data_IF_887881290228
#
_entry.id   IF_887881290228
#
_cell.length_a   1.000
_cell.length_b   1.000
_cell.length_c   1.000
_cell.angle_alpha   90.00
_cell.angle_beta   90.00
_cell.angle_gamma   90.00
#
_symmetry.space_group_name_H-M   'P 1'
#
loop_
_entity.id
_entity.type
_entity.pdbx_description
1 polymer ?
#
# COMPACT_ATOMS: atom_id res chain seq x y z
N UNK A 1 -19.34 29.35 1.96
CA UNK A 1 -19.59 28.17 1.57
C UNK A 1 -18.25 27.23 2.34
N UNK A 2 -18.33 26.55 3.34
CA UNK A 2 -17.03 25.87 3.85
C UNK A 2 -16.76 24.53 2.71
N UNK A 3 -15.82 25.04 1.84
CA UNK A 3 -15.32 23.47 1.60
C UNK A 3 -15.22 22.69 2.52
N UNK A 4 -15.59 21.23 2.88
CA UNK A 4 -15.10 20.25 3.94
C UNK A 4 -13.80 19.44 2.81
N UNK A 5 -12.64 19.84 3.45
CA UNK A 5 -11.87 19.66 2.38
C UNK A 5 -11.35 18.39 3.00
N UNK A 6 -12.00 17.55 1.41
CA UNK A 6 -11.48 16.14 1.38
C UNK A 6 -10.35 15.53 1.82
N UNK A 7 -10.34 14.62 2.23
CA UNK A 7 -8.62 14.49 2.75
C UNK A 7 -8.12 13.50 1.25
N UNK A 8 -7.23 13.68 0.52
CA UNK A 8 -6.67 13.21 -0.75
C UNK A 8 -6.62 11.43 -0.30
N UNK A 9 -7.02 10.65 -1.77
CA UNK A 9 -7.41 9.51 -1.59
C UNK A 9 -5.87 8.43 -2.67
N UNK A 10 -4.89 9.46 -2.94
CA UNK A 10 -3.75 9.45 -3.89
C UNK A 10 -2.73 10.36 -3.41
N UNK A 11 -1.58 10.29 -4.43
CA UNK A 11 -0.40 11.26 -4.35
C UNK A 11 -1.14 12.59 -5.09
N UNK A 12 -1.73 12.33 -6.12
CA UNK A 12 -2.60 13.49 -6.65
C UNK A 12 -3.64 14.13 -5.65
N UNK A 13 -3.42 15.57 -5.39
CA UNK A 13 -4.24 15.84 -4.04
C UNK A 13 -5.43 16.17 -4.53
N UNK A 14 -5.86 16.12 -6.09
CA UNK A 14 -7.21 15.78 -6.29
C UNK A 14 -7.67 14.56 -7.19
N UNK A 15 -7.34 13.69 -6.89
CA UNK A 15 -7.77 12.54 -7.38
C UNK A 15 -8.31 12.03 -6.16
N UNK A 16 -9.74 11.80 -6.47
CA UNK A 16 -10.26 10.93 -5.73
C UNK A 16 -11.33 9.77 -6.08
N UNK A 17 -12.17 8.78 -5.53
CA UNK A 17 -13.62 7.72 -6.20
C UNK A 17 -14.10 8.43 -5.87
N UNK A 18 -15.23 7.69 -6.83
CA UNK A 18 -16.60 8.10 -6.78
C UNK A 18 -16.84 6.58 -5.83
N UNK A 19 -16.57 5.57 -5.72
CA UNK A 19 -16.69 4.22 -5.18
C UNK A 19 -16.13 4.52 -3.68
N UNK A 20 -16.68 4.75 -2.25
CA UNK A 20 -16.24 4.81 -0.75
C UNK A 20 -15.07 3.80 -0.54
N UNK A 21 -15.46 2.62 -1.09
CA UNK A 21 -14.61 1.10 -0.68
C UNK A 21 -13.28 1.42 -1.95
N UNK A 22 -13.19 1.62 -2.87
CA UNK A 22 -11.88 2.17 -3.62
C UNK A 22 -11.31 3.49 -3.27
N UNK A 23 -12.19 4.82 -2.80
CA UNK A 23 -11.34 5.53 -2.10
C UNK A 23 -10.62 5.58 -1.05
N UNK A 24 -11.24 4.59 -0.04
CA UNK A 24 -10.82 3.47 1.53
C UNK A 24 -9.51 2.81 0.24
N UNK A 25 -9.71 1.85 -0.29
CA UNK A 25 -8.19 1.56 -0.21
C UNK A 25 -7.26 1.84 -1.66
N UNK A 26 -7.64 3.07 -2.22
CA UNK A 26 -6.39 3.95 -2.70
C UNK A 26 -5.69 4.62 -2.05
N UNK A 27 -6.70 5.13 -0.46
CA UNK A 27 -6.05 5.82 0.49
C UNK A 27 -5.01 5.17 1.49
N UNK A 28 -5.62 3.61 1.46
CA UNK A 28 -4.83 2.76 2.33
C UNK A 28 -3.42 2.47 1.66
N UNK A 29 -3.04 2.23 0.51
CA UNK A 29 -2.04 2.05 -0.54
C UNK A 29 -1.27 3.22 -0.43
N UNK A 30 -1.69 4.42 -0.62
CA UNK A 30 -1.09 6.02 -0.63
C UNK A 30 -0.60 5.97 1.17
N UNK A 31 -1.28 5.75 1.82
CA UNK A 31 -0.26 5.83 3.08
C UNK A 31 0.43 4.84 3.57
N UNK A 32 0.32 3.22 3.33
CA UNK A 32 0.89 2.61 3.31
C UNK A 32 2.37 2.84 2.62
N UNK A 33 1.73 2.92 1.23
CA UNK A 33 3.59 3.47 0.60
C UNK A 33 4.46 4.75 0.95
N UNK A 34 3.70 5.85 1.21
CA UNK A 34 4.55 6.81 1.70
C UNK A 34 4.87 6.44 3.10
N UNK A 35 4.68 5.56 4.15
CA UNK A 35 5.29 5.01 4.98
C UNK A 35 6.00 4.33 5.28
N UNK A 36 5.93 3.27 3.87
CA UNK A 36 7.25 2.70 3.36
C UNK A 36 8.64 3.28 2.80
N UNK A 37 7.75 4.69 2.47
CA UNK A 37 8.89 5.62 1.76
C UNK A 37 9.81 5.80 2.80
N UNK A 38 9.42 6.72 3.75
CA UNK A 38 9.60 7.26 5.28
C UNK A 38 10.98 5.62 5.61
N UNK A 39 10.52 5.07 6.00
CA UNK A 39 11.17 4.03 6.10
C UNK A 39 12.38 3.68 5.13
N UNK A 40 12.32 3.34 3.77
CA UNK A 40 13.56 3.91 2.72
C UNK A 40 14.34 4.15 3.28
N UNK A 41 14.22 5.70 3.14
CA UNK A 41 14.74 7.01 3.65
C UNK A 41 15.61 6.97 5.09
N UNK A 42 15.11 6.31 5.92
CA UNK A 42 15.78 6.31 7.28
C UNK A 42 16.98 4.99 7.37
N UNK A 43 16.33 4.21 6.25
CA UNK A 43 17.64 3.13 6.05
C UNK A 43 18.74 3.80 5.14
N UNK A 44 18.31 4.77 4.19
CA UNK A 44 19.28 5.20 3.26
C UNK A 44 20.54 5.81 3.96
N UNK A 45 19.70 7.04 5.32
CA UNK A 45 20.89 8.07 5.85
C UNK A 45 21.79 7.10 6.37
N UNK A 46 21.77 5.86 6.79
CA UNK A 46 22.59 4.77 8.00
C UNK A 46 23.51 4.41 6.98
N UNK A 47 24.93 4.81 7.99
CA UNK A 47 26.08 4.46 7.40
C UNK A 47 26.37 2.75 7.09
N UNK A 48 26.75 2.58 6.02
CA UNK A 48 26.89 0.92 5.56
C UNK A 48 25.75 0.34 5.15
N UNK A 49 24.47 1.37 4.77
CA UNK A 49 23.24 0.82 4.39
C UNK A 49 23.18 0.30 3.00
N UNK A 50 22.89 -0.78 2.42
CA UNK A 50 22.69 -1.16 1.04
C UNK A 50 22.80 -0.60 -0.18
N UNK A 51 23.49 -0.98 -0.95
CA UNK A 51 23.62 0.37 -2.33
C UNK A 51 21.66 -0.12 -2.72
N UNK A 52 20.87 1.14 -3.24
CA UNK A 52 19.58 0.41 -3.81
C UNK A 52 19.84 -0.84 -5.61
N UNK A 53 18.98 -1.53 -5.32
CA UNK A 53 19.44 -2.51 -6.45
C UNK A 53 20.06 -3.98 -5.86
N UNK A 54 20.26 -4.14 -4.97
CA UNK A 54 21.36 -5.35 -4.06
C UNK A 54 20.05 -5.85 -4.32
N UNK A 55 19.42 -7.02 -4.46
CA UNK A 55 17.97 -7.68 -3.94
C UNK A 55 18.90 -9.12 -3.21
N UNK A 56 19.67 -9.34 -3.20
CA UNK A 56 20.15 -10.21 -2.06
C UNK A 56 19.85 -10.02 -0.84
N UNK A 57 20.98 -8.69 -0.73
CA UNK A 57 20.69 -7.87 0.44
C UNK A 57 19.64 -7.92 1.11
N UNK A 58 19.06 -7.02 0.35
CA UNK A 58 17.44 -6.82 0.32
C UNK A 58 16.70 -7.82 1.34
N UNK A 59 16.64 -9.04 0.88
CA UNK A 59 15.91 -10.22 0.92
C UNK A 59 16.10 -10.60 2.24
N UNK A 60 17.98 -10.63 3.02
CA UNK A 60 18.47 -10.85 3.99
C UNK A 60 18.19 -9.45 5.36
N UNK A 61 17.92 -8.52 4.66
CA UNK A 61 17.30 -7.66 5.40
C UNK A 61 15.80 -7.85 5.51
N UNK A 62 14.98 -8.37 5.47
CA UNK A 62 13.18 -8.40 5.47
C UNK A 62 13.38 -8.92 6.67
N UNK A 63 14.35 -10.31 6.71
CA UNK A 63 14.02 -10.58 8.55
C UNK A 63 14.81 -9.72 9.54
N UNK A 64 16.10 -9.14 9.04
CA UNK A 64 17.47 -8.69 10.16
C UNK A 64 16.67 -7.66 11.20
N UNK A 65 15.64 -6.51 9.60
CA UNK A 65 15.18 -5.08 10.36
C UNK A 65 14.01 -5.62 10.66
N UNK A 66 12.88 -6.55 10.69
CA UNK A 66 11.80 -6.42 10.73
C UNK A 66 11.18 -6.02 12.30
N UNK A 67 11.75 -6.19 13.03
CA UNK A 67 11.49 -5.48 14.73
C UNK A 67 11.98 -4.14 14.50
N UNK A 68 13.05 -3.73 13.86
CA UNK A 68 13.57 -1.97 13.94
C UNK A 68 12.17 -1.41 12.72
N UNK A 69 12.05 -2.11 11.55
CA UNK A 69 11.03 -1.17 11.10
C UNK A 69 9.62 -1.52 11.86
N UNK A 70 9.02 -2.07 12.76
CA UNK A 70 7.95 -1.91 13.73
C UNK A 70 8.30 -1.09 14.60
N UNK A 71 9.64 -0.88 15.28
CA UNK A 71 9.94 -0.04 16.18
C UNK A 71 9.88 1.49 15.53
N UNK A 72 10.33 1.57 14.33
CA UNK A 72 10.41 3.07 13.43
C UNK A 72 9.37 3.28 12.97
N UNK A 73 7.97 2.44 12.86
CA UNK A 73 6.44 2.92 12.33
C UNK A 73 5.82 3.13 13.72
N UNK A 74 5.92 2.94 15.18
CA UNK A 74 5.57 3.22 16.44
C UNK A 74 6.36 4.63 17.25
N UNK A 75 7.41 4.65 16.42
CA UNK A 75 8.40 5.95 17.12
C UNK A 75 8.65 6.99 16.59
N UNK A 76 8.84 6.90 14.85
CA UNK A 76 9.13 8.16 13.72
C UNK A 76 7.72 8.45 14.08
N UNK A 77 7.82 10.15 14.18
CA UNK A 77 6.29 11.36 14.10
C UNK A 77 5.96 10.67 12.36
N UNK A 78 6.71 10.74 11.48
CA UNK A 78 6.28 10.72 10.55
C UNK A 78 5.53 9.36 10.08
N UNK A 79 6.25 8.09 10.47
CA UNK A 79 5.68 6.92 10.06
C UNK A 79 4.78 6.36 10.98
N UNK A 80 4.41 7.10 12.43
CA UNK A 80 3.50 6.97 13.31
C UNK A 80 2.39 8.00 12.95
N UNK A 81 2.25 8.93 12.47
CA UNK A 81 1.08 9.78 12.02
C UNK A 81 0.46 9.05 10.77
N UNK A 82 1.37 8.92 9.81
CA UNK A 82 0.81 8.04 8.88
C UNK A 82 0.40 6.37 9.28
N UNK A 83 0.82 5.79 10.04
CA UNK A 83 0.11 4.63 10.74
C UNK A 83 -1.66 4.89 11.08
N UNK A 84 -1.64 6.16 12.50
CA UNK A 84 -2.51 6.46 13.00
C UNK A 84 -3.71 7.10 11.80
N UNK A 85 -3.69 7.42 10.41
CA UNK A 85 -4.27 8.43 9.53
C UNK A 85 -4.90 6.61 9.06
N UNK A 86 -4.56 5.62 9.15
CA UNK A 86 -4.82 4.16 8.42
C UNK A 86 -5.98 3.63 9.22
N UNK A 87 -7.09 3.71 9.03
CA UNK A 87 -8.69 3.95 9.43
C UNK A 87 -8.78 2.31 9.02
N UNK A 88 -9.59 2.00 10.06
CA UNK A 88 -10.35 0.43 9.76
C UNK A 88 -11.32 0.92 8.05
N UNK A 89 -11.94 -0.45 7.13
CA UNK A 89 -12.35 -0.46 6.02
C UNK A 89 -14.05 0.34 6.40
N UNK A 90 -14.78 1.06 6.03
CA UNK A 90 -15.80 1.79 6.09
C UNK A 90 -16.63 0.35 6.19
N UNK A 91 -17.82 0.70 7.01
CA UNK A 91 -19.08 -0.60 7.41
C UNK A 91 -20.00 -0.16 5.60
N UNK A 92 -19.52 -1.84 5.02
CA UNK A 92 -20.15 -1.78 4.13
C UNK A 92 -21.23 -0.88 4.14
N UNK A 93 -21.78 -0.28 2.44
CA UNK A 93 -22.83 0.18 2.29
C UNK A 93 -23.66 -0.72 1.69
N UNK A 94 -25.06 -0.35 2.32
CA UNK A 94 -26.50 -0.63 2.25
C UNK A 94 -26.31 -1.21 0.40
N UNK A 95 -26.92 -2.68 0.24
CA UNK A 95 -27.34 -2.15 -1.39
C UNK A 95 -26.34 -2.84 -2.42
N UNK A 96 -26.72 -3.39 -3.90
CA UNK A 96 -25.34 -3.49 -4.55
C UNK A 96 -24.98 -2.96 -5.01
N UNK A 97 -23.42 -2.76 -5.46
CA UNK A 97 -22.17 -2.01 -5.75
C UNK A 97 -22.71 -2.02 -7.39
N UNK A 98 -22.38 -1.10 -7.76
CA UNK A 98 -22.33 -0.80 -9.43
C UNK A 98 -21.31 -1.96 -9.86
N UNK A 99 -21.86 -2.60 -10.86
CA UNK A 99 -20.89 -3.70 -11.36
C UNK A 99 -19.64 -3.03 -12.07
N UNK A 100 -18.76 -3.66 -12.06
CA UNK A 100 -17.45 -3.27 -12.79
C UNK A 100 -16.78 -2.07 -11.61
N UNK A 101 -17.26 -1.66 -10.48
CA UNK A 101 -16.41 -0.74 -9.46
C UNK A 101 -15.47 -2.04 -8.58
N UNK A 102 -14.90 -0.87 -8.07
CA UNK A 102 -14.13 -1.52 -6.80
C UNK A 102 -14.61 -2.56 -5.50
N UNK A 103 -16.08 -1.88 -5.00
CA UNK A 103 -16.91 -2.54 -4.11
C UNK A 103 -17.79 -3.76 -5.14
N UNK A 104 -17.55 -3.76 -6.22
CA UNK A 104 -18.35 -5.08 -7.05
C UNK A 104 -17.49 -5.81 -7.12
N UNK A 105 -16.63 -6.01 -7.68
CA UNK A 105 -15.19 -6.52 -7.60
C UNK A 105 -14.53 -7.38 -6.67
N UNK A 106 -14.54 -6.76 -5.48
CA UNK A 106 -14.21 -7.40 -3.75
C UNK A 106 -15.54 -7.86 -3.46
N UNK A 107 -16.79 -7.94 -3.42
CA UNK A 107 -17.71 -8.75 -3.33
C UNK A 107 -17.75 -9.64 -3.79
N UNK A 108 -17.53 -9.63 -5.42
CA UNK A 108 -17.94 -10.77 -6.04
C UNK A 108 -16.94 -11.95 -6.08
N UNK A 109 -15.85 -11.64 -5.86
CA UNK A 109 -14.42 -12.07 -5.36
C UNK A 109 -14.54 -12.63 -4.35
N UNK A 110 -14.76 -12.04 -3.67
CA UNK A 110 -14.56 -12.55 -1.97
C UNK A 110 -13.62 -12.07 -1.20
N UNK A 111 -13.48 -10.85 -1.77
CA UNK A 111 -11.82 -10.83 -1.44
C UNK A 111 -11.48 -10.36 0.33
N UNK A 112 -10.70 -10.50 1.19
CA UNK A 112 -10.60 -10.46 2.02
C UNK A 112 -9.67 -8.58 2.20
N UNK A 113 -8.79 -8.38 3.48
CA UNK A 113 -8.45 -6.97 3.48
C UNK A 113 -7.07 -6.77 2.73
N UNK A 114 -6.35 -7.90 2.53
CA UNK A 114 -4.77 -8.03 2.23
C UNK A 114 -4.87 -7.73 0.72
N UNK A 115 -5.85 -9.03 -0.31
CA UNK A 115 -6.24 -8.40 -1.46
C UNK A 115 -6.89 -7.38 -1.76
N UNK A 116 -7.69 -6.82 -0.83
CA UNK A 116 -8.50 -5.51 -1.09
C UNK A 116 -7.35 -4.50 -1.32
N UNK A 117 -6.51 -4.66 -0.89
CA UNK A 117 -4.83 -3.84 -0.58
C UNK A 117 -3.84 -4.20 -2.23
N UNK A 118 -3.94 -5.17 -2.62
CA UNK A 118 -3.38 -5.54 -3.17
C UNK A 118 -4.11 -5.26 -4.60
N UNK A 119 -5.46 -4.92 -4.76
CA UNK A 119 -6.11 -4.50 -6.13
C UNK A 119 -6.11 -2.95 -6.03
N UNK A 120 -6.13 -2.90 -4.29
CA UNK A 120 -6.06 -1.00 -4.67
C UNK A 120 -4.59 -0.52 -4.69
N UNK A 121 -3.94 -0.99 -4.69
CA UNK A 121 -2.17 -0.86 -5.05
C UNK A 121 -1.77 -0.70 -6.42
N UNK A 122 -2.33 -1.69 -7.30
CA UNK A 122 -2.88 -1.98 -8.44
C UNK A 122 -3.66 -0.85 -9.25
N UNK A 123 -4.09 -0.79 -8.31
CA UNK A 123 -5.71 0.70 -9.05
C UNK A 123 -4.71 1.53 -9.35
N UNK A 124 -4.65 2.21 -7.93
CA UNK A 124 -3.60 3.49 -7.97
C UNK A 124 -2.72 3.72 -9.12
N UNK A 125 -1.79 2.73 -8.99
CA UNK A 125 -0.74 2.75 -10.38
C UNK A 125 -1.25 3.11 -11.68
N UNK A 126 -2.36 2.59 -11.56
CA UNK A 126 -2.61 2.94 -12.92
C UNK A 126 -3.75 4.05 -13.42
N UNK A 127 -4.29 4.84 -11.68
CA UNK A 127 -4.89 6.05 -11.76
C UNK A 127 -4.04 7.38 -11.52
N UNK A 128 -2.80 6.91 -10.66
CA UNK A 128 -1.95 8.09 -10.78
C UNK A 128 -0.38 8.13 -10.73
N UNK A 129 -0.24 9.02 -11.67
CA UNK A 129 1.14 8.94 -12.45
C UNK A 129 2.49 9.09 -11.32
N UNK A 130 1.85 9.70 -9.95
CA UNK A 130 3.01 9.49 -9.16
C UNK A 130 3.30 8.31 -8.38
N UNK A 131 2.23 7.19 -8.50
CA UNK A 131 2.54 5.93 -7.84
C UNK A 131 3.62 5.40 -8.53
N UNK A 132 4.04 5.45 -9.58
CA UNK A 132 5.16 3.84 -9.99
C UNK A 132 6.67 4.53 -9.48
N UNK A 133 6.81 5.95 -9.54
CA UNK A 133 7.96 6.46 -9.23
C UNK A 133 7.91 5.86 -7.74
N UNK A 134 7.01 5.94 -6.79
CA UNK A 134 7.16 5.55 -5.21
C UNK A 134 6.89 3.76 -4.97
N UNK A 135 6.42 3.49 -6.28
CA UNK A 135 6.60 2.09 -6.44
C UNK A 135 7.85 1.52 -6.32
N UNK A 136 8.79 2.07 -7.52
CA UNK A 136 10.06 2.04 -7.29
C UNK A 136 10.92 2.35 -6.36
N UNK A 137 10.51 3.37 -5.90
CA UNK A 137 11.22 3.74 -4.37
C UNK A 137 11.09 2.63 -3.46
N UNK A 138 9.77 2.10 -3.05
CA UNK A 138 9.88 0.74 -2.42
C UNK A 138 10.03 -0.26 -2.87
N UNK A 139 10.46 -0.43 -3.77
CA UNK A 139 11.06 -1.67 -4.42
C UNK A 139 12.80 -1.76 -4.51
N UNK A 140 13.02 -0.39 -3.69
CA UNK A 140 14.63 0.47 -3.85
C UNK A 140 15.43 -0.26 -5.13
N UNK A 141 14.76 -0.15 -6.02
CA UNK A 141 15.15 -0.44 -7.79
C UNK A 141 14.25 0.49 -8.68
N UNK A 142 14.51 1.29 -9.23
CA UNK A 142 14.44 2.45 -9.89
C UNK A 142 13.41 1.90 -11.39
N UNK A 143 13.48 0.68 -11.69
CA UNK A 143 12.52 0.47 -12.93
C UNK A 143 11.44 -0.48 -12.40
N UNK A 144 11.00 -0.58 -11.16
CA UNK A 144 10.23 -1.54 -10.58
C UNK A 144 8.83 -0.55 -10.70
N UNK A 145 8.25 -0.12 -11.95
CA UNK A 145 7.43 1.11 -11.32
C UNK A 145 5.70 0.10 -11.05
N UNK A 146 5.89 -1.16 -11.39
CA UNK A 146 4.32 -2.17 -11.14
C UNK A 146 4.72 -2.61 -9.71
N UNK A 147 3.28 -2.65 -8.93
CA UNK A 147 3.14 -3.08 -7.57
C UNK A 147 3.49 -5.02 -7.93
N UNK A 148 4.08 -5.67 -7.22
CA UNK A 148 4.26 -6.99 -6.85
C UNK A 148 3.52 -7.37 -5.93
N UNK A 149 3.79 -9.02 -5.42
CA UNK A 149 3.26 -9.74 -4.43
C UNK A 149 4.31 -9.33 -3.10
N UNK A 150 5.65 -9.25 -3.72
CA UNK A 150 6.51 -8.77 -2.54
C UNK A 150 6.44 -7.59 -1.99
N UNK A 151 5.81 -6.19 -2.73
CA UNK A 151 5.41 -5.14 -2.34
C UNK A 151 4.36 -5.01 -1.12
N UNK A 152 2.79 -5.96 -1.94
CA UNK A 152 1.76 -6.00 -0.78
C UNK A 152 2.07 -6.66 0.53
N UNK A 153 3.34 -7.84 0.70
CA UNK A 153 3.95 -8.41 1.48
C UNK A 153 4.97 -7.54 2.59
N UNK A 154 5.38 -6.25 1.83
CA UNK A 154 6.29 -5.65 2.67
C UNK A 154 5.11 -4.11 3.33
N UNK A 155 4.00 -3.96 2.71
CA UNK A 155 2.86 -2.97 2.96
C UNK A 155 2.16 -3.57 4.19
N UNK A 156 1.97 -4.85 3.83
CA UNK A 156 0.70 -5.21 5.36
C UNK A 156 1.43 -5.26 6.55
N UNK A 157 0.67 -5.50 7.28
CA UNK A 157 1.29 -5.34 8.81
C UNK A 157 1.22 -6.93 9.35
N UNK A 158 0.79 -7.89 8.58
CA UNK A 158 0.71 -9.40 8.82
C UNK A 158 1.02 -9.86 7.68
N UNK A 159 2.41 -10.07 7.40
CA UNK A 159 2.72 -10.58 5.88
C UNK A 159 2.42 -11.79 5.57
N UNK A 160 2.59 -12.53 6.41
CA UNK A 160 1.66 -13.68 6.39
C UNK A 160 0.67 -13.99 5.90
N UNK A 161 -0.51 -13.06 6.29
CA UNK A 161 -1.97 -13.07 5.37
C UNK A 161 -1.66 -13.17 3.91
N UNK A 162 -0.73 -12.43 3.47
CA UNK A 162 -0.47 -11.89 1.38
C UNK A 162 -0.21 -13.40 1.28
N UNK A 163 0.66 -14.51 2.00
CA UNK A 163 0.75 -15.61 1.44
C UNK A 163 -0.42 -16.25 0.59
N UNK A 164 -1.53 -16.28 0.52
CA UNK A 164 -2.77 -17.11 0.11
C UNK A 164 -2.81 -16.28 -1.13
N UNK A 165 -2.40 -14.93 -1.64
CA UNK A 165 -2.49 -14.11 -2.76
C UNK A 165 -1.78 -15.09 -4.35
N UNK A 166 -0.36 -15.79 -3.43
CA UNK A 166 0.12 -16.25 -4.14
C UNK A 166 -0.43 -17.56 -4.48
N UNK A 167 -1.41 -18.09 -4.39
CA UNK A 167 -2.15 -18.95 -4.90
C UNK A 167 -2.44 -18.71 -6.52
N UNK A 168 -2.14 -19.68 -7.60
CA UNK A 168 -2.63 -19.43 -8.77
C UNK A 168 -4.32 -19.52 -9.30
N UNK A 169 -5.19 -20.04 -8.14
CA UNK A 169 -6.72 -19.94 -8.07
C UNK A 169 -7.13 -18.64 -7.55
N UNK A 170 -6.05 -18.13 -6.88
CA UNK A 170 -6.85 -17.17 -6.05
C UNK A 170 -7.65 -15.94 -6.99
N UNK A 171 -8.63 -15.57 -6.73
CA UNK A 171 -9.66 -15.11 -7.19
C UNK A 171 -8.79 -13.56 -8.18
N UNK A 172 -7.70 -13.30 -7.89
CA UNK A 172 -7.05 -12.24 -8.37
C UNK A 172 -6.08 -12.55 -9.58
N UNK A 173 -6.84 -13.83 -10.32
CA UNK A 173 -5.42 -13.77 -11.23
C UNK A 173 -6.53 -14.62 -12.21
#
# INVERSE_FOLDING_TARGET
MAHLRREPAAFSPTLWAEDAEAEHWLRQATLRLRRETAWRWHLAERPGSPRAGDRLMESLDLTRYADEKRAFFAEDVTARYLAEQMRPPPRAIEGEPPRGGFAWAARTLALDEAARLALGIALLAGLDSAAGPVIAGCHGDGSGMLPTLGLVQRLWDRPEEVSALADPQHPLW
#
